data_IF_735647361340
#
_entry.id   IF_735647361340
#
_cell.length_a   1.000
_cell.length_b   1.000
_cell.length_c   1.000
_cell.angle_alpha   90.00
_cell.angle_beta   90.00
_cell.angle_gamma   90.00
#
_symmetry.space_group_name_H-M   'P 1'
#
loop_
_entity.id
_entity.type
_entity.pdbx_description
1 polymer ?
#
# COMPACT_ATOMS: atom_id res chain seq x y z
N UNK A 1 -3.58 17.53 4.56
CA UNK A 1 -2.56 18.21 5.50
C UNK A 1 -2.29 18.39 6.47
N UNK A 2 -3.72 18.25 7.30
CA UNK A 2 -3.75 18.96 8.49
C UNK A 2 -3.57 17.34 9.42
N UNK A 3 -3.43 16.32 9.33
CA UNK A 3 -3.01 14.59 9.73
C UNK A 3 -1.33 15.01 10.03
N UNK A 4 -1.02 15.39 8.89
CA UNK A 4 0.62 15.29 8.69
C UNK A 4 1.63 16.55 9.26
N UNK A 5 0.65 17.43 9.85
CA UNK A 5 1.05 18.50 10.85
C UNK A 5 0.62 17.89 12.00
N UNK A 6 -0.60 17.75 12.76
CA UNK A 6 -0.55 16.83 14.04
C UNK A 6 0.54 15.25 14.12
N UNK A 7 0.85 15.34 13.12
CA UNK A 7 1.65 13.87 13.13
C UNK A 7 3.52 14.59 13.66
N UNK A 8 3.60 15.66 13.58
CA UNK A 8 4.76 16.08 13.93
C UNK A 8 4.85 16.48 15.16
N UNK A 9 3.81 16.92 15.80
CA UNK A 9 3.76 17.77 17.37
C UNK A 9 3.00 16.66 18.12
N UNK A 10 2.83 15.59 18.10
CA UNK A 10 1.97 14.60 19.15
C UNK A 10 2.93 13.28 19.73
N UNK A 11 3.68 13.04 19.03
CA UNK A 11 5.10 12.14 19.37
C UNK A 11 4.40 10.67 19.24
N UNK A 12 3.19 10.67 18.45
CA UNK A 12 2.04 9.72 17.75
C UNK A 12 2.85 8.53 16.85
N UNK A 13 4.25 9.54 16.13
CA UNK A 13 4.81 8.71 14.99
C UNK A 13 5.57 7.84 15.77
N UNK A 14 6.16 7.66 16.88
CA UNK A 14 6.36 6.90 17.58
C UNK A 14 6.35 5.62 17.69
N UNK A 15 4.58 5.38 17.20
CA UNK A 15 4.05 4.62 16.93
C UNK A 15 4.20 3.87 15.43
N UNK A 16 4.61 2.58 15.27
CA UNK A 16 4.26 2.33 13.75
C UNK A 16 2.85 2.09 13.19
N UNK A 17 1.90 1.89 13.82
CA UNK A 17 0.43 1.55 13.36
C UNK A 17 -0.22 2.69 13.41
N UNK A 18 0.03 4.01 14.20
CA UNK A 18 -0.52 5.36 14.21
C UNK A 18 0.08 5.96 13.03
N UNK A 19 1.46 5.61 12.66
CA UNK A 19 1.90 6.38 11.74
C UNK A 19 1.47 6.19 10.05
N UNK A 20 1.09 4.80 10.38
CA UNK A 20 0.23 4.37 9.02
C UNK A 20 -0.60 4.11 9.03
N UNK A 21 -1.75 4.22 9.47
CA UNK A 21 -3.24 5.44 9.78
C UNK A 21 -2.87 6.74 9.05
N UNK A 22 -2.29 7.31 9.61
CA UNK A 22 -1.85 8.82 8.93
C UNK A 22 -1.38 8.84 7.47
N UNK A 23 -0.34 8.23 7.51
CA UNK A 23 0.32 7.90 5.57
C UNK A 23 -1.25 7.59 5.21
N UNK A 24 -1.80 6.03 5.56
CA UNK A 24 -2.93 5.60 4.48
C UNK A 24 -3.82 6.71 4.18
N UNK A 25 -4.45 7.47 5.22
CA UNK A 25 -5.47 8.72 5.37
C UNK A 25 -5.31 9.69 4.70
N UNK A 26 -3.65 10.15 4.53
CA UNK A 26 -3.35 11.53 3.45
C UNK A 26 -3.74 11.08 2.16
N UNK A 27 -3.02 9.51 1.70
CA UNK A 27 -3.32 8.96 0.18
C UNK A 27 -4.79 9.05 0.12
N UNK A 28 -5.75 8.47 1.19
CA UNK A 28 -6.99 8.16 0.94
C UNK A 28 -7.74 9.30 0.07
N UNK A 29 -7.57 10.50 1.01
CA UNK A 29 -7.87 11.78 1.17
C UNK A 29 -7.50 12.41 0.00
N UNK A 30 -6.46 12.05 -0.94
CA UNK A 30 -5.67 12.78 -1.87
C UNK A 30 -6.28 12.69 -3.28
N UNK A 31 -6.42 10.58 -3.10
CA UNK A 31 -7.43 10.12 -3.89
C UNK A 31 -8.69 10.59 -4.52
N UNK A 32 -9.71 10.69 -3.15
CA UNK A 32 -10.90 10.97 -2.92
C UNK A 32 -11.15 12.59 -3.93
N UNK A 33 -9.87 13.20 -3.69
CA UNK A 33 -10.21 14.60 -3.88
C UNK A 33 -9.97 14.63 -5.35
N UNK A 34 -8.83 13.66 -5.74
CA UNK A 34 -8.58 13.89 -7.31
C UNK A 34 -9.66 12.97 -8.36
N UNK A 35 -9.99 12.21 -7.41
CA UNK A 35 -11.70 11.24 -8.07
C UNK A 35 -12.60 12.22 -8.35
N UNK A 36 -13.39 13.34 -7.20
CA UNK A 36 -14.40 14.07 -7.22
C UNK A 36 -14.10 15.20 -8.36
N UNK A 37 -12.67 15.62 -8.43
CA UNK A 37 -12.77 16.78 -9.57
C UNK A 37 -12.41 15.97 -10.81
N UNK A 38 -12.29 14.73 -11.04
CA UNK A 38 -12.19 13.89 -12.36
C UNK A 38 -13.47 13.86 -12.32
N UNK A 39 -14.67 14.24 -12.08
CA UNK A 39 -15.97 13.64 -12.24
C UNK A 39 -16.29 12.66 -12.53
N UNK A 40 -16.04 11.59 -11.98
CA UNK A 40 -15.70 9.98 -11.79
C UNK A 40 -17.17 9.26 -11.05
N UNK A 41 -17.64 8.43 -11.25
CA UNK A 41 -18.70 7.56 -10.49
C UNK A 41 -18.56 7.84 -8.79
N UNK A 42 -19.33 7.95 -8.30
CA UNK A 42 -19.16 8.46 -6.43
C UNK A 42 -18.73 7.31 -6.03
N UNK A 43 -19.96 6.10 -6.16
CA UNK A 43 -19.66 5.45 -5.72
C UNK A 43 -18.97 4.14 -6.25
N UNK A 44 -18.54 3.95 -7.43
CA UNK A 44 -17.13 2.92 -7.52
C UNK A 44 -15.91 3.37 -7.72
N UNK A 45 -15.69 4.84 -8.02
CA UNK A 45 -14.61 5.37 -6.83
C UNK A 45 -14.42 5.26 -5.51
N UNK A 46 -15.12 5.61 -4.93
CA UNK A 46 -15.06 5.38 -3.44
C UNK A 46 -14.79 3.56 -2.93
N UNK A 47 -15.43 2.90 -3.72
CA UNK A 47 -15.54 1.29 -3.36
C UNK A 47 -13.69 1.12 -3.53
N UNK A 48 -13.07 1.62 -5.10
CA UNK A 48 -12.15 1.62 -5.46
C UNK A 48 -10.61 2.32 -4.55
N UNK A 49 -10.70 3.42 -4.24
CA UNK A 49 -10.61 4.12 -3.41
C UNK A 49 -9.72 3.10 -1.73
N UNK A 50 -11.19 2.65 -1.50
CA UNK A 50 -11.52 1.95 0.03
C UNK A 50 -10.65 0.59 -0.29
N UNK A 51 -10.10 -0.08 -0.85
CA UNK A 51 -10.18 -1.05 -1.16
C UNK A 51 -8.55 -0.78 -1.42
N UNK A 52 -8.38 0.38 -2.28
CA UNK A 52 -6.73 0.55 -2.21
C UNK A 52 -6.21 0.52 -1.17
N UNK A 53 -6.44 1.31 -0.29
CA UNK A 53 -6.84 2.47 1.64
C UNK A 53 -6.05 1.28 2.10
N UNK A 54 -7.32 0.34 2.22
CA UNK A 54 -7.28 -0.92 3.05
C UNK A 54 -5.55 -1.61 2.67
N UNK A 55 -5.68 -2.15 1.23
CA UNK A 55 -4.45 -2.60 0.82
C UNK A 55 -3.00 -2.11 1.45
N UNK A 56 -2.68 -0.50 1.13
CA UNK A 56 -1.70 0.26 1.50
C UNK A 56 -1.81 0.31 3.13
N UNK A 57 -2.57 0.56 4.15
CA UNK A 57 -2.88 0.10 5.69
C UNK A 57 -1.64 -1.09 5.82
N UNK A 58 -2.23 -2.32 5.34
CA UNK A 58 -1.84 -3.62 5.60
C UNK A 58 0.17 -3.80 5.35
N UNK A 59 0.29 -3.20 4.16
CA UNK A 59 1.22 -3.24 3.60
C UNK A 59 2.56 -2.01 3.61
N UNK A 60 2.14 -0.98 3.93
CA UNK A 60 2.98 0.28 4.12
C UNK A 60 3.88 0.60 5.08
N UNK A 61 3.81 -0.77 6.21
CA UNK A 61 5.39 -1.55 6.91
C UNK A 61 6.23 -1.87 6.01
N UNK A 62 6.41 -2.16 5.08
CA UNK A 62 7.39 -2.79 4.10
C UNK A 62 8.64 -1.59 4.28
N UNK A 63 7.90 0.09 4.39
CA UNK A 63 8.98 1.30 4.46
C UNK A 63 9.48 1.00 5.65
N UNK A 64 9.28 0.49 6.54
CA UNK A 64 9.75 0.24 7.81
C UNK A 64 10.52 -0.67 7.93
N UNK A 65 11.31 -1.43 7.33
CA UNK A 65 12.01 -2.60 6.93
C UNK A 65 13.24 -1.91 6.67
N UNK A 66 13.18 -1.04 5.69
CA UNK A 66 14.29 -0.20 5.33
C UNK A 66 15.44 0.60 6.58
N UNK A 67 14.40 1.47 7.15
CA UNK A 67 14.81 1.91 8.26
C UNK A 67 14.47 1.78 9.92
N UNK A 68 14.59 0.53 10.14
CA UNK A 68 14.13 -0.60 11.23
C UNK A 68 15.52 0.20 12.26
N UNK A 69 16.69 -0.37 11.83
CA UNK A 69 17.59 0.30 12.65
C UNK A 69 17.93 1.92 13.35
N UNK A 70 17.75 2.79 12.47
CA UNK A 70 17.37 4.43 12.84
C UNK A 70 16.40 4.73 12.75
N UNK A 71 15.13 3.98 13.08
CA UNK A 71 13.65 4.28 13.70
C UNK A 71 14.40 3.78 15.39
N UNK A 72 14.94 2.35 15.77
CA UNK A 72 15.37 1.94 16.60
C UNK A 72 16.08 2.98 17.70
N UNK A 73 17.23 3.74 16.84
CA UNK A 73 18.19 4.18 17.57
C UNK A 73 17.17 5.56 17.91
N UNK A 74 16.63 6.37 17.28
CA UNK A 74 15.70 7.30 17.27
C UNK A 74 14.13 7.16 18.68
N UNK A 75 14.27 5.86 19.32
CA UNK A 75 13.14 5.57 20.43
C UNK A 75 11.99 5.36 19.87
N UNK A 76 11.33 4.91 18.40
CA UNK A 76 10.27 4.33 17.59
C UNK A 76 10.10 3.12 17.63
N UNK A 77 8.89 2.75 17.66
CA UNK A 77 8.50 1.47 17.89
C UNK A 77 8.02 0.89 16.71
N UNK A 78 8.19 1.04 15.42
CA UNK A 78 7.85 0.44 14.10
C UNK A 78 7.41 -0.81 14.02
N UNK A 79 6.59 -1.32 13.06
CA UNK A 79 5.67 -2.74 12.91
C UNK A 79 6.92 -3.33 12.90
N UNK A 80 7.83 -3.60 11.76
CA UNK A 80 8.66 -4.22 11.75
C UNK A 80 10.03 -4.46 13.02
N UNK A 81 10.32 -3.85 13.91
CA UNK A 81 10.71 -3.68 15.48
C UNK A 81 10.32 -4.39 16.08
N UNK A 82 8.69 -3.91 16.16
CA UNK A 82 7.93 -4.78 17.17
C UNK A 82 8.06 -6.64 16.74
N UNK A 83 7.62 -6.90 15.52
CA UNK A 83 7.32 -8.18 15.34
C UNK A 83 8.98 -9.07 15.02
N UNK A 84 9.83 -8.49 14.81
CA UNK A 84 11.57 -8.42 14.47
C UNK A 84 11.87 -9.48 13.46
N UNK A 85 12.89 -10.39 13.30
CA UNK A 85 12.83 -10.83 12.10
C UNK A 85 12.47 -12.51 12.30
N UNK A 86 11.95 -13.56 12.04
CA UNK A 86 11.28 -13.24 10.50
C UNK A 86 9.98 -12.84 10.36
N UNK A 87 9.52 -12.62 11.79
CA UNK A 87 8.00 -12.46 11.69
C UNK A 87 7.35 -11.31 10.73
N UNK A 88 8.32 -9.59 10.84
CA UNK A 88 8.79 -8.56 10.08
C UNK A 88 7.63 -9.27 8.64
N UNK A 89 8.63 -9.65 8.10
CA UNK A 89 8.46 -10.32 6.44
C UNK A 89 7.15 -10.91 6.16
N UNK A 90 7.05 -12.24 7.42
CA UNK A 90 5.67 -13.15 7.13
C UNK A 90 4.46 -12.13 7.27
N UNK A 91 5.15 -11.14 8.25
CA UNK A 91 3.19 -10.11 8.31
C UNK A 91 3.16 -9.24 6.96
N UNK A 92 4.11 -8.84 6.92
CA UNK A 92 4.32 -8.13 5.35
C UNK A 92 3.53 -8.95 4.02
N UNK A 93 3.90 -10.05 3.83
CA UNK A 93 3.91 -10.86 3.00
C UNK A 93 2.57 -11.80 2.59
N UNK A 94 2.21 -12.09 4.18
CA UNK A 94 0.75 -12.45 4.30
C UNK A 94 -0.59 -11.18 4.02
N UNK A 95 0.05 -10.30 4.28
CA UNK A 95 -0.69 -9.08 4.17
C UNK A 95 -0.34 -8.62 2.39
N UNK A 96 -0.09 -8.60 2.00
CA UNK A 96 0.48 -8.72 0.24
C UNK A 96 -0.17 -9.55 -0.45
N UNK A 97 -0.45 -10.76 0.14
CA UNK A 97 -1.48 -11.76 -0.82
C UNK A 97 -2.76 -12.18 -0.16
N UNK A 98 -2.70 -12.58 1.04
CA UNK A 98 -4.12 -12.35 1.55
C UNK A 98 -5.34 -10.77 1.44
N UNK A 99 -4.94 -10.01 2.06
CA UNK A 99 -5.31 -8.45 1.67
C UNK A 99 -5.97 -8.55 0.04
N UNK A 100 -4.64 -8.33 -0.16
CA UNK A 100 -4.80 -8.10 -1.82
C UNK A 100 -5.74 -9.12 -2.43
N UNK A 101 -6.01 -10.20 -2.00
CA UNK A 101 -6.77 -11.12 -2.81
C UNK A 101 -8.32 -10.97 -2.93
N UNK A 102 -8.67 -10.47 -1.64
CA UNK A 102 -10.11 -9.58 -0.84
C UNK A 102 -9.91 -8.18 -1.68
N UNK A 103 -8.83 -7.29 -1.89
CA UNK A 103 -9.57 -6.01 -2.55
C UNK A 103 -9.51 -6.32 -4.17
N UNK A 104 -8.90 -6.95 -4.60
CA UNK A 104 -8.31 -7.68 -6.15
C UNK A 104 -9.93 -7.78 -6.97
N UNK A 105 -10.94 -8.89 -5.83
CA UNK A 105 -11.79 -9.14 -6.31
C UNK A 105 -12.87 -7.95 -6.74
N UNK A 106 -13.01 -6.89 -5.60
CA UNK A 106 -13.75 -5.64 -5.79
C UNK A 106 -13.33 -4.70 -6.79
N UNK A 107 -11.94 -4.53 -6.74
CA UNK A 107 -11.32 -3.56 -7.89
C UNK A 107 -11.67 -4.10 -8.81
N UNK A 108 -10.99 -5.31 -9.18
CA UNK A 108 -10.80 -5.60 -11.04
C UNK A 108 -12.40 -6.40 -11.72
N UNK A 109 -12.76 -7.09 -10.62
CA UNK A 109 -13.88 -8.14 -11.15
C UNK A 109 -15.21 -7.69 -11.26
N UNK A 110 -15.26 -6.10 -10.44
CA UNK A 110 -16.56 -6.09 -11.13
C UNK A 110 -17.19 -5.09 -11.59
N UNK A 111 -16.10 -4.97 -12.83
CA UNK A 111 -16.56 -4.20 -14.23
C UNK A 111 -16.65 -4.91 -15.40
N UNK A 112 -17.69 -4.14 -16.14
CA UNK A 112 -18.42 -4.53 -17.29
C UNK A 112 -17.19 -5.22 -18.54
N UNK A 113 -15.54 -4.40 -18.34
CA UNK A 113 -14.76 -5.31 -19.59
C UNK A 113 -13.80 -6.38 -18.70
N UNK A 114 -14.14 -7.41 -18.63
CA UNK A 114 -13.92 -8.72 -17.93
C UNK A 114 -12.53 -8.98 -18.82
N UNK A 115 -12.03 -8.76 -19.91
CA UNK A 115 -10.74 -9.12 -20.25
C UNK A 115 -9.83 -8.09 -19.90
N UNK A 116 -10.02 -6.62 -19.91
CA UNK A 116 -9.08 -5.72 -19.68
C UNK A 116 -8.98 -6.00 -17.66
N UNK A 117 -9.83 -5.66 -17.22
CA UNK A 117 -9.89 -6.14 -15.45
C UNK A 117 -8.72 -7.44 -15.55
N UNK A 118 -9.02 -8.40 -16.07
CA UNK A 118 -8.17 -9.39 -16.18
C UNK A 118 -7.11 -9.64 -16.29
N UNK A 119 -6.54 -8.76 -16.88
CA UNK A 119 -5.20 -8.52 -17.30
C UNK A 119 -4.50 -7.65 -16.59
N UNK A 120 -5.03 -6.36 -16.15
CA UNK A 120 -4.49 -5.33 -14.93
C UNK A 120 -4.38 -6.40 -13.81
N UNK A 121 -5.73 -7.17 -13.37
CA UNK A 121 -5.51 -8.31 -11.87
C UNK A 121 -4.21 -8.91 -11.85
N UNK A 122 -3.76 -9.79 -13.22
CA UNK A 122 -2.86 -10.50 -13.30
C UNK A 122 -1.79 -9.46 -13.14
N UNK A 123 -1.42 -8.50 -13.84
CA UNK A 123 -0.24 -7.64 -13.43
C UNK A 123 0.51 -7.20 -12.29
N UNK A 124 -1.01 -6.95 -11.63
CA UNK A 124 -0.84 -6.52 -9.67
C UNK A 124 -0.54 -7.65 -9.28
N UNK A 125 -1.01 -8.67 -9.66
CA UNK A 125 -0.90 -9.70 -8.50
C UNK A 125 0.89 -10.40 -8.97
N UNK A 126 1.49 -10.30 -10.41
CA UNK A 126 2.86 -10.49 -10.65
C UNK A 126 3.89 -9.71 -10.04
N UNK A 127 3.40 -8.15 -9.84
CA UNK A 127 3.83 -7.66 -9.44
C UNK A 127 3.94 -7.74 -7.30
N UNK A 128 3.09 -8.14 -6.93
CA UNK A 128 3.15 -8.18 -5.73
C UNK A 128 4.04 -9.72 -5.34
N UNK A 129 3.61 -10.43 -6.18
CA UNK A 129 3.98 -11.74 -5.75
C UNK A 129 5.87 -11.48 -6.27
N UNK A 130 6.61 -10.54 -7.09
CA UNK A 130 7.62 -10.33 -7.24
C UNK A 130 7.96 -9.46 -5.86
N UNK A 131 7.48 -8.69 -5.54
CA UNK A 131 8.11 -7.98 -4.35
C UNK A 131 8.04 -9.01 -2.84
N UNK A 132 7.05 -9.84 -2.64
CA UNK A 132 6.81 -10.78 -1.82
C UNK A 132 8.49 -11.74 -2.01
N UNK A 133 8.51 -12.30 -3.20
CA UNK A 133 9.54 -13.04 -3.57
C UNK A 133 10.94 -12.22 -3.38
N UNK A 134 11.09 -11.06 -3.81
CA UNK A 134 12.19 -10.10 -3.33
C UNK A 134 12.44 -9.92 -1.94
N UNK A 135 11.43 -10.05 -0.98
CA UNK A 135 11.23 -9.17 0.17
C UNK A 135 12.14 -10.39 1.05
N UNK A 136 11.60 -11.91 0.66
CA UNK A 136 12.07 -13.06 1.43
C UNK A 136 13.30 -13.28 0.57
N UNK A 137 14.18 -13.28 -0.32
CA UNK A 137 15.25 -13.32 -0.84
C UNK A 137 16.52 -12.75 -0.71
N UNK A 138 16.04 -10.97 -0.30
CA UNK A 138 16.90 -9.97 -0.75
C UNK A 138 16.89 -9.64 0.64
N UNK A 139 17.11 -9.67 2.10
CA UNK A 139 17.21 -9.12 3.49
C UNK A 139 18.36 -7.79 3.55
N UNK A 140 18.99 -7.51 2.97
CA UNK A 140 19.90 -6.61 3.19
C UNK A 140 19.11 -4.77 3.50
N UNK A 141 19.78 -3.84 3.73
CA UNK A 141 18.98 -2.64 3.89
C UNK A 141 19.32 -1.81 2.78
N UNK A 142 20.16 -2.22 1.85
CA UNK A 142 20.36 -1.92 0.64
C UNK A 142 19.05 -2.14 -0.35
N UNK A 143 18.95 -3.67 0.22
CA UNK A 143 17.80 -4.68 -0.97
C UNK A 143 16.42 -4.36 -0.51
N UNK A 144 16.08 -4.32 0.89
CA UNK A 144 14.74 -3.17 1.41
C UNK A 144 14.74 -2.10 0.55
N UNK A 145 15.79 -0.85 0.80
CA UNK A 145 15.72 0.35 -0.09
C UNK A 145 15.31 0.22 -1.57
N UNK A 146 15.57 -0.49 -2.06
CA UNK A 146 15.05 -1.04 -3.62
C UNK A 146 13.53 -1.46 -3.37
N UNK A 147 13.57 -2.64 -2.37
CA UNK A 147 11.81 -3.40 -2.52
C UNK A 147 11.13 -2.36 -2.59
N UNK A 148 11.61 -1.28 -1.14
CA UNK A 148 10.22 0.13 -1.20
C UNK A 148 10.31 0.60 -2.28
N UNK A 149 11.15 1.11 -2.92
CA UNK A 149 10.75 1.89 -4.42
C UNK A 149 10.06 0.82 -5.33
N UNK A 150 10.20 -0.38 -5.33
CA UNK A 150 9.33 -1.41 -6.72
C UNK A 150 8.05 -1.16 -6.05
N UNK A 151 7.69 -1.10 -4.77
CA UNK A 151 6.58 -0.84 -3.77
C UNK A 151 5.94 0.19 -4.28
N UNK A 152 6.34 1.45 -3.97
CA UNK A 152 6.04 2.67 -4.88
C UNK A 152 5.34 2.45 -6.72
N UNK A 153 6.69 2.39 -7.13
CA UNK A 153 6.35 2.05 -8.61
C UNK A 153 5.14 0.91 -8.96
N UNK A 154 5.04 -0.02 -7.96
CA UNK A 154 3.90 -0.82 -8.02
C UNK A 154 2.45 -0.04 -7.65
N UNK A 155 2.70 0.71 -6.22
CA UNK A 155 1.30 1.47 -6.09
C UNK A 155 1.09 2.22 -7.31
N UNK A 156 1.85 3.13 -7.62
CA UNK A 156 1.52 4.17 -8.65
C UNK A 156 1.12 3.75 -10.38
N UNK A 157 1.71 2.45 -10.22
CA UNK A 157 1.37 1.42 -11.59
C UNK A 157 -0.15 0.99 -11.56
N UNK A 158 -0.34 0.59 -10.18
CA UNK A 158 -2.04 -0.14 -9.74
C UNK A 158 -3.20 1.54 -10.00
N UNK A 159 -2.56 2.62 -9.83
CA UNK A 159 -3.34 3.62 -9.72
C UNK A 159 -3.46 3.91 -11.29
N UNK A 160 -2.48 3.67 -12.32
CA UNK A 160 -2.55 3.72 -13.61
C UNK A 160 -3.31 3.10 -13.95
N UNK A 161 -3.16 1.65 -13.82
CA UNK A 161 -4.21 0.75 -14.29
C UNK A 161 -5.95 0.66 -14.35
N UNK A 162 -5.99 1.20 -12.67
CA UNK A 162 -7.32 1.50 -12.32
C UNK A 162 -8.35 2.66 -13.56
N UNK A 163 -7.43 3.70 -13.89
CA UNK A 163 -7.29 5.09 -15.09
C UNK A 163 -8.49 3.93 -16.05
N UNK A 164 -7.68 2.96 -16.80
CA UNK A 164 -8.15 2.13 -17.77
C UNK A 164 -9.25 1.48 -17.71
N UNK A 165 -9.63 1.07 -16.25
CA UNK A 165 -10.99 0.09 -15.89
C UNK A 165 -11.65 1.23 -15.54
N UNK A 166 -11.64 2.23 -15.00
CA UNK A 166 -12.93 2.77 -14.64
C UNK A 166 -13.23 3.73 -15.32
N UNK A 167 -12.13 4.33 -16.59
CA UNK A 167 -13.09 5.29 -17.37
C UNK A 167 -13.60 4.14 -18.65
N UNK A 168 -13.76 3.35 -18.76
CA UNK A 168 -14.19 2.18 -19.47
C UNK A 168 -15.62 1.51 -19.05
N UNK A 169 -16.07 2.16 -18.16
CA UNK A 169 -17.74 2.17 -17.47
C UNK A 169 -18.49 3.36 -17.25
#
# INVERSE_FOLDING_TARGET
>A
MVLGGLHNFTNISSFGPAKDFATTGGVASGLYTAWLLGGGDKRCGINWIACLSISLLFTISIQDLRDVIGDADSGRCTTPWMLGKPYDRIYIGISMVSVRATTLTRQYFGGGNLYASRICAALVIMVDIFLVARMFRLQSIGEDKKTYRFYMMGFSFETLLASFILSAA
#
